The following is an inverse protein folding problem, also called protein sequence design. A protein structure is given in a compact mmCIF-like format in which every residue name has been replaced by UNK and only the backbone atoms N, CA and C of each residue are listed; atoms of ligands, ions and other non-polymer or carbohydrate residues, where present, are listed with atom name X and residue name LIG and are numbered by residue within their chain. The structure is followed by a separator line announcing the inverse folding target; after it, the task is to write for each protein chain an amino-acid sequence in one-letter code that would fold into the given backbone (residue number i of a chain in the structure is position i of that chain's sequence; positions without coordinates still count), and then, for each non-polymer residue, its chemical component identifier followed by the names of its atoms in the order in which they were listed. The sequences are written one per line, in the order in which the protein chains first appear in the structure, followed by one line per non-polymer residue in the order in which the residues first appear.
data_IF_338037178860
#
_entry.id   IF_338037178860
#
_cell.length_a   1.000
_cell.length_b   1.000
_cell.length_c   1.000
_cell.angle_alpha   90.00
_cell.angle_beta   90.00
_cell.angle_gamma   90.00
#
_symmetry.space_group_name_H-M   'P 1'
#
loop_
_entity.id
_entity.type
_entity.pdbx_description
1 polymer ?
#
# COMPACT_ATOMS: atom_id res chain seq x y z
N UNK A 1 -18.18 11.35 -5.67
CA UNK A 1 -18.12 10.29 -5.88
C UNK A 1 -17.12 9.86 -6.19
N UNK A 2 -15.95 9.63 -5.10
CA UNK A 2 -14.56 9.67 -5.21
C UNK A 2 -13.95 7.79 -5.20
N UNK A 3 -15.18 6.89 -4.58
CA UNK A 3 -14.60 5.90 -4.39
C UNK A 3 -14.10 4.89 -5.74
N UNK A 4 -15.17 5.08 -6.44
CA UNK A 4 -15.03 4.56 -7.65
C UNK A 4 -13.42 4.82 -8.49
N UNK A 5 -12.82 6.02 -8.66
CA UNK A 5 -11.90 6.40 -9.19
C UNK A 5 -10.46 5.76 -8.76
N UNK A 6 -10.62 5.45 -6.96
CA UNK A 6 -9.63 5.13 -6.29
C UNK A 6 -9.07 3.73 -7.24
N UNK A 7 -10.74 2.97 -7.11
CA UNK A 7 -10.48 1.33 -7.50
C UNK A 7 -10.14 1.43 -8.65
N UNK A 8 -10.11 2.05 -10.00
CA UNK A 8 -10.04 1.85 -11.45
C UNK A 8 -7.78 2.62 -11.00
N UNK A 9 -7.75 3.34 -10.30
CA UNK A 9 -6.14 3.70 -9.90
C UNK A 9 -5.66 2.43 -9.46
N UNK A 10 -6.10 1.75 -8.33
CA UNK A 10 -5.42 0.38 -7.99
C UNK A 10 -5.16 -0.53 -8.54
N UNK A 11 -6.16 -0.48 -9.59
CA UNK A 11 -6.48 -1.80 -10.37
C UNK A 11 -4.95 -1.38 -11.45
N UNK A 12 -4.94 -0.14 -12.26
CA UNK A 12 -4.00 0.41 -13.13
C UNK A 12 -2.11 0.09 -12.42
N UNK A 13 -2.46 0.88 -10.92
CA UNK A 13 -0.57 0.37 -10.64
C UNK A 13 -0.90 -1.28 -10.57
N UNK A 14 -1.62 -2.10 -9.56
CA UNK A 14 -1.50 -3.19 -10.08
C UNK A 14 -1.31 -3.67 -11.29
N UNK A 15 -1.75 -3.66 -12.56
CA UNK A 15 -1.59 -3.97 -13.69
C UNK A 15 0.02 -3.59 -14.19
N UNK A 16 0.17 -2.66 -14.14
CA UNK A 16 2.03 -2.18 -14.00
C UNK A 16 3.28 -2.68 -13.43
N UNK A 17 2.35 -3.00 -11.98
CA UNK A 17 3.65 -4.19 -10.97
C UNK A 17 3.86 -5.38 -11.83
N UNK A 18 2.62 -5.93 -12.49
CA UNK A 18 2.35 -7.16 -12.86
C UNK A 18 3.01 -7.03 -14.12
N UNK A 19 3.14 -6.19 -14.94
CA UNK A 19 3.77 -5.80 -16.79
C UNK A 19 5.62 -6.02 -15.94
N UNK A 20 5.66 -5.25 -15.05
CA UNK A 20 7.53 -5.19 -14.44
C UNK A 20 7.65 -6.58 -13.89
N UNK A 21 6.76 -7.40 -13.36
CA UNK A 21 6.60 -8.66 -12.71
C UNK A 21 7.06 -9.71 -13.61
N UNK A 22 6.79 -9.39 -14.90
CA UNK A 22 6.77 -10.42 -15.71
C UNK A 22 8.03 -9.94 -16.46
N UNK A 23 8.26 -8.77 -17.20
CA UNK A 23 9.27 -8.20 -17.63
C UNK A 23 11.03 -8.66 -16.99
N UNK A 24 10.70 -8.23 -15.41
CA UNK A 24 12.29 -8.65 -14.42
C UNK A 24 12.29 -9.90 -14.72
N UNK A 25 11.25 -11.02 -14.27
CA UNK A 25 11.07 -12.79 -14.48
C UNK A 25 11.97 -13.01 -16.04
N UNK A 26 11.42 -12.00 -16.73
CA UNK A 26 12.16 -12.71 -18.51
C UNK A 26 14.07 -12.55 -18.16
N UNK A 27 14.29 -11.33 -18.06
CA UNK A 27 15.32 -11.34 -18.18
C UNK A 27 16.39 -12.01 -16.59
N UNK A 28 15.68 -12.16 -15.68
CA UNK A 28 16.39 -13.55 -15.06
C UNK A 28 16.52 -14.45 -15.41
N UNK A 29 15.94 -15.22 -15.82
CA UNK A 29 15.37 -16.29 -17.19
C UNK A 29 15.75 -16.37 -18.01
N UNK A 30 16.45 -15.08 -18.76
CA UNK A 30 17.37 -14.86 -19.82
C UNK A 30 18.68 -14.97 -19.33
N UNK A 31 19.11 -14.39 -18.28
CA UNK A 31 20.30 -14.15 -18.07
C UNK A 31 20.85 -15.58 -16.98
N UNK A 32 20.07 -15.93 -15.73
CA UNK A 32 20.36 -17.07 -15.33
C UNK A 32 20.06 -18.15 -15.59
N UNK A 33 19.44 -18.47 -16.95
CA UNK A 33 19.04 -19.80 -17.85
C UNK A 33 18.95 -21.06 -16.22
N UNK A 34 18.92 -22.17 -16.95
CA UNK A 34 19.52 -23.61 -16.19
C UNK A 34 20.86 -23.39 -15.80
N UNK A 35 21.35 -23.49 -14.23
CA UNK A 35 23.09 -23.41 -14.20
C UNK A 35 23.05 -24.81 -14.31
N UNK A 36 24.35 -25.10 -14.84
CA UNK A 36 24.97 -26.64 -14.46
C UNK A 36 25.52 -26.92 -13.36
N UNK A 37 25.93 -27.63 -12.77
CA UNK A 37 26.16 -27.90 -11.24
C UNK A 37 27.94 -27.50 -10.91
N UNK A 38 28.62 -27.70 -12.21
CA UNK A 38 29.84 -26.48 -12.30
C UNK A 38 30.04 -25.30 -12.27
N UNK A 39 28.84 -24.75 -12.99
CA UNK A 39 28.74 -23.18 -12.55
C UNK A 39 28.54 -22.55 -11.77
N UNK A 40 27.66 -23.47 -10.75
CA UNK A 40 27.57 -23.25 -9.09
C UNK A 40 28.76 -23.21 -8.27
N UNK A 41 29.53 -24.52 -8.52
CA UNK A 41 30.71 -24.48 -7.96
C UNK A 41 31.62 -23.17 -8.22
N UNK A 42 31.76 -22.93 -9.20
CA UNK A 42 32.40 -21.52 -10.14
C UNK A 42 32.48 -20.25 -9.33
N UNK A 43 30.79 -19.75 -9.12
CA UNK A 43 30.70 -18.60 -8.09
C UNK A 43 29.96 -17.88 -9.69
N UNK A 44 30.16 -18.82 -10.97
CA UNK A 44 29.88 -17.94 -12.07
C UNK A 44 27.96 -17.52 -12.27
N UNK A 45 26.87 -18.14 -11.17
CA UNK A 45 25.67 -18.05 -10.92
C UNK A 45 25.88 -16.62 -9.85
N UNK A 46 26.68 -16.22 -8.94
CA UNK A 46 26.48 -15.45 -8.10
C UNK A 46 26.94 -14.12 -9.12
N UNK A 47 27.72 -13.92 -10.35
CA UNK A 47 27.59 -12.95 -11.18
C UNK A 47 27.09 -12.55 -12.07
N UNK A 48 26.17 -13.89 -12.63
CA UNK A 48 24.87 -13.82 -13.19
C UNK A 48 23.58 -12.81 -12.66
N UNK A 49 23.86 -13.50 -11.16
CA UNK A 49 22.07 -13.03 -10.39
C UNK A 49 22.77 -11.23 -10.24
N UNK A 50 24.14 -11.20 -9.67
CA UNK A 50 24.11 -9.70 -9.76
C UNK A 50 24.28 -8.67 -11.21
N UNK A 51 24.23 -9.60 -12.21
CA UNK A 51 23.90 -8.56 -13.67
C UNK A 51 22.42 -8.71 -13.65
N UNK A 52 22.06 -9.61 -13.71
CA UNK A 52 20.28 -9.43 -13.72
C UNK A 52 19.83 -8.22 -12.76
N UNK A 53 20.29 -8.43 -11.18
CA UNK A 53 19.63 -7.65 -10.65
C UNK A 53 20.16 -5.83 -11.05
N UNK A 54 21.38 -5.81 -11.65
CA UNK A 54 21.66 -4.40 -11.96
C UNK A 54 20.87 -4.09 -13.20
N UNK A 55 20.42 -5.16 -14.45
CA UNK A 55 20.20 -4.96 -15.43
C UNK A 55 18.23 -4.98 -15.05
N UNK A 56 17.66 -5.37 -13.73
CA UNK A 56 16.58 -4.84 -13.57
C UNK A 56 16.03 -3.74 -12.16
N UNK A 57 17.43 -3.44 -11.78
CA UNK A 57 17.32 -2.38 -10.58
C UNK A 57 16.36 -1.24 -10.92
N UNK A 58 16.45 -0.61 -12.01
CA UNK A 58 15.50 0.73 -12.52
C UNK A 58 14.05 -0.13 -12.30
N UNK A 59 13.44 -1.07 -13.13
CA UNK A 59 12.26 -1.99 -13.25
C UNK A 59 12.10 -2.29 -11.66
N UNK A 60 12.42 -2.71 -10.43
CA UNK A 60 12.57 -3.24 -9.46
C UNK A 60 12.30 -1.65 -8.42
N UNK A 61 13.13 -0.93 -8.79
CA UNK A 61 12.57 0.87 -8.28
C UNK A 61 11.18 1.19 -8.42
N UNK A 62 11.24 0.79 -10.25
CA UNK A 62 9.72 1.76 -10.34
C UNK A 62 8.26 0.47 -9.99
N UNK A 63 8.83 -0.90 -9.99
CA UNK A 63 7.63 -1.74 -9.10
C UNK A 63 7.46 -1.62 -7.77
N UNK A 64 8.11 -1.19 -6.83
CA UNK A 64 8.07 -0.84 -5.34
C UNK A 64 7.13 1.13 -5.27
N UNK A 65 7.55 1.60 -6.22
CA UNK A 65 6.86 2.87 -6.41
C UNK A 65 5.65 2.81 -6.66
N UNK A 66 5.09 1.50 -7.54
CA UNK A 66 3.39 1.77 -7.66
C UNK A 66 2.99 0.17 -7.03
N UNK A 67 3.69 -0.50 -6.51
CA UNK A 67 2.85 -0.72 -5.27
C UNK A 67 2.10 -0.07 -4.04
N UNK A 68 3.39 1.12 -3.33
CA UNK A 68 2.96 1.91 -2.73
C UNK A 68 2.30 3.05 -3.10
N UNK A 69 1.42 3.41 -4.74
CA UNK A 69 1.11 4.34 -4.92
C UNK A 69 -0.65 4.26 -4.67
N UNK A 70 -1.33 3.21 -4.68
CA UNK A 70 -2.35 3.06 -3.89
C UNK A 70 -3.09 3.69 -2.79
N UNK A 71 -1.75 3.29 -1.76
CA UNK A 71 -1.70 3.90 -0.50
C UNK A 71 -1.32 5.51 -0.60
N UNK A 72 -0.84 6.03 -1.07
CA UNK A 72 -0.29 7.53 -1.21
C UNK A 72 -1.47 8.06 -1.45
N UNK A 73 -2.31 7.76 -2.89
CA UNK A 73 -3.75 8.19 -3.21
C UNK A 73 -4.26 8.22 -2.44
N UNK A 74 -4.47 7.05 -0.98
CA UNK A 74 -5.91 6.98 -0.19
C UNK A 74 -4.90 8.32 0.90
N UNK A 75 -3.90 8.69 1.29
CA UNK A 75 -3.18 8.99 1.93
C UNK A 75 -3.55 11.00 2.23
N UNK A 76 -3.57 10.87 0.32
CA UNK A 76 -3.85 12.16 -0.39
C UNK A 76 -5.31 12.49 0.15
N UNK A 77 -6.08 11.59 -0.01
CA UNK A 77 -7.86 12.07 0.07
C UNK A 77 -8.30 11.91 1.55
N UNK A 78 -7.20 11.65 2.58
CA UNK A 78 -7.12 11.72 4.04
C UNK A 78 -6.45 13.03 4.19
N UNK A 79 -5.63 13.71 3.47
CA UNK A 79 -5.25 14.98 3.87
C UNK A 79 -4.16 14.64 4.24
N UNK A 80 -3.53 13.69 4.30
CA UNK A 80 -2.25 13.05 4.83
C UNK A 80 -0.83 13.70 4.22
N UNK A 81 -0.37 14.93 4.54
CA UNK A 81 1.14 15.36 3.83
C UNK A 81 2.56 14.23 4.53
N UNK A 82 3.38 13.86 3.33
CA UNK A 82 4.05 12.74 3.84
C UNK A 82 5.28 13.54 3.48
N UNK A 83 6.10 13.38 4.81
CA UNK A 83 7.07 14.01 4.58
C UNK A 83 8.39 13.61 3.34
N UNK A 84 9.10 14.75 3.31
CA UNK A 84 10.07 14.13 2.09
C UNK A 84 11.06 13.58 2.18
N UNK A 85 11.22 13.09 3.79
CA UNK A 85 12.23 12.28 4.25
C UNK A 85 12.02 10.91 4.63
N UNK A 86 10.34 10.79 3.99
CA UNK A 86 10.15 9.73 3.80
C UNK A 86 10.32 8.40 2.30
N UNK A 87 10.39 9.78 1.40
CA UNK A 87 10.87 9.06 0.25
C UNK A 87 12.54 8.69 -0.27
N UNK A 88 12.47 7.47 -0.99
CA UNK A 88 13.87 7.09 -0.94
C UNK A 88 14.35 8.41 -2.16
N UNK A 89 15.75 8.83 -1.82
CA UNK A 89 16.31 9.39 -2.46
C UNK A 89 16.24 8.98 -4.10
N UNK A 90 16.07 10.01 -4.75
CA UNK A 90 15.55 9.64 -6.04
C UNK A 90 17.11 9.43 -7.65
N UNK A 91 17.27 7.98 -7.84
CA UNK A 91 18.81 8.18 -8.78
C UNK A 91 18.52 7.60 -10.03
N UNK A 92 17.20 7.26 -10.78
CA UNK A 92 16.54 6.90 -11.87
C UNK A 92 15.72 8.36 -12.38
N UNK A 93 15.87 9.27 -12.11
CA UNK A 93 14.85 10.45 -12.86
C UNK A 93 13.35 10.25 -12.77
N UNK A 94 12.95 8.99 -12.02
CA UNK A 94 11.22 8.74 -11.91
C UNK A 94 10.70 10.40 -11.67
N UNK A 95 9.28 10.07 -12.06
CA UNK A 95 8.41 11.12 -11.62
C UNK A 95 7.12 10.76 -10.29
N UNK A 96 7.66 9.37 -10.05
CA UNK A 96 7.33 8.45 -8.79
C UNK A 96 8.60 7.75 -7.85
N UNK A 97 8.67 8.65 -6.73
CA UNK A 97 9.96 7.47 -5.85
C UNK A 97 9.03 6.92 -5.06
N UNK A 98 9.34 6.12 -4.70
CA UNK A 98 9.17 4.75 -3.36
C UNK A 98 9.37 5.80 -2.26
N UNK A 99 8.65 5.40 -1.30
CA UNK A 99 8.42 5.51 0.13
C UNK A 99 9.70 4.61 0.63
N UNK A 100 10.61 5.07 1.29
CA UNK A 100 11.58 4.45 2.37
C UNK A 100 10.51 3.33 3.16
N UNK A 101 11.44 2.68 3.84
CA UNK A 101 10.99 1.24 4.88
C UNK A 101 10.29 2.11 5.86
N UNK A 102 10.54 3.40 6.69
CA UNK A 102 10.11 4.04 7.41
C UNK A 102 9.09 4.85 7.32
N UNK A 103 8.99 5.49 6.16
CA UNK A 103 8.12 5.97 5.56
C UNK A 103 6.13 5.50 4.87
N UNK A 104 7.11 4.11 4.79
CA UNK A 104 5.73 3.10 4.33
C UNK A 104 4.58 2.66 5.69
N UNK A 105 5.85 2.20 6.83
CA UNK A 105 5.41 1.93 7.69
C UNK A 105 4.70 3.10 8.42
N UNK A 106 5.30 4.19 8.46
CA UNK A 106 4.58 5.86 9.08
C UNK A 106 3.04 5.60 8.44
N UNK A 107 3.20 5.68 7.14
CA UNK A 107 1.97 5.84 6.03
C UNK A 107 0.79 4.89 6.05
N UNK A 108 1.05 3.50 6.33
CA UNK A 108 0.01 2.57 7.21
C UNK A 108 -0.42 2.87 8.02
N UNK A 109 0.17 3.30 9.32
CA UNK A 109 -0.27 3.28 10.25
C UNK A 109 -1.23 4.76 10.95
N UNK A 110 -0.73 5.82 9.83
CA UNK A 110 -1.95 7.15 9.99
C UNK A 110 -3.13 7.51 9.27
N UNK A 111 -2.99 6.14 8.17
CA UNK A 111 -3.84 5.84 7.25
C UNK A 111 -5.13 5.56 8.48
N UNK A 112 -4.91 4.06 9.16
CA UNK A 112 -5.05 3.34 10.16
C UNK A 112 -5.33 4.17 11.13
N UNK A 113 -4.80 5.25 11.72
CA UNK A 113 -5.29 6.15 12.28
C UNK A 113 -6.74 7.08 12.41
N UNK A 114 -7.06 7.46 10.85
CA UNK A 114 -7.76 7.73 10.41
C UNK A 114 -9.01 7.35 10.26
N UNK A 115 -8.94 6.00 9.63
CA UNK A 115 -10.15 5.02 10.29
C UNK A 115 -10.46 4.91 11.36
N UNK A 116 -9.63 4.52 12.46
CA UNK A 116 -10.38 4.44 13.88
C UNK A 116 -10.63 5.85 14.94
N UNK A 117 -10.18 7.13 14.27
CA UNK A 117 -10.55 8.49 14.66
C UNK A 117 -12.43 8.53 14.34
N UNK A 118 -12.72 7.98 12.83
CA UNK A 118 -14.14 8.08 12.11
C UNK A 118 -14.98 6.70 12.55
N UNK A 119 -14.56 5.99 13.21
CA UNK A 119 -15.76 5.15 13.90
C UNK A 119 -15.74 5.12 15.40
N UNK A 120 -14.75 5.97 15.91
CA UNK A 120 -15.01 6.59 17.69
C UNK A 120 -15.92 7.60 17.46
N UNK A 121 -15.79 9.06 16.53
CA UNK A 121 -16.70 9.90 15.73
C UNK A 121 -18.82 9.28 15.88
N UNK A 122 -18.42 8.31 15.05
CA UNK A 122 -19.61 7.86 14.53
C UNK A 122 -20.05 7.00 16.06
N UNK A 123 -19.81 6.12 16.79
CA UNK A 123 -19.83 5.67 17.84
C UNK A 123 -20.12 6.50 18.91
N UNK A 124 -19.36 7.72 19.38
CA UNK A 124 -19.96 8.77 20.28
C UNK A 124 -21.36 9.57 19.71
N UNK A 125 -21.56 9.52 18.75
CA UNK A 125 -22.90 10.23 18.38
C UNK A 125 -24.28 9.33 18.34
N UNK A 126 -24.04 7.80 18.05
CA UNK A 126 -24.96 7.07 18.25
C UNK A 126 -24.84 6.63 19.48
N UNK A 127 -24.42 6.42 20.33
CA UNK A 127 -24.70 5.98 21.90
C UNK A 127 -25.47 6.86 22.16
N UNK A 128 -25.47 7.96 22.97
CA UNK A 128 -26.68 8.92 23.53
C UNK A 128 -27.79 9.43 22.67
N UNK A 129 -27.81 8.77 21.37
CA UNK A 129 -29.48 8.43 20.35
C UNK A 129 -29.35 7.11 21.17
N UNK A 130 -29.33 6.03 21.43
CA UNK A 130 -29.45 4.69 21.33
C UNK A 130 -29.95 4.63 23.48
N UNK A 131 -29.13 5.64 23.82
CA UNK A 131 -29.43 5.60 25.37
C UNK A 131 -30.51 6.36 25.19
N UNK A 132 -30.96 7.50 24.79
CA UNK A 132 -32.18 7.97 25.14
C UNK A 132 -33.57 7.09 24.18
N UNK A 133 -33.50 6.44 23.15
CA UNK A 133 -34.17 5.56 22.72
C UNK A 133 -35.19 4.75 24.05
N UNK A 134 -33.80 3.69 23.90
CA UNK A 134 -33.59 2.82 25.18
C UNK A 134 -34.90 3.49 26.63
N UNK A 135 -34.11 4.91 27.15
CA UNK A 135 -35.04 5.17 27.92
C UNK A 135 -36.80 5.67 28.01
N UNK A 136 -36.54 6.37 26.76
CA UNK A 136 -38.18 6.52 26.44
C UNK A 136 -39.13 5.21 26.25
N UNK A 137 -38.84 4.31 25.58
CA UNK A 137 -38.98 2.69 25.46
C UNK A 137 -39.69 2.51 27.07
N UNK A 138 -38.60 2.28 28.10
CA UNK A 138 -38.70 1.92 29.32
C UNK A 138 -39.64 2.96 29.85
N UNK A 139 -39.75 4.04 29.83
CA UNK A 139 -41.31 4.57 29.82
C UNK A 139 -41.98 4.70 29.58
N UNK A 140 -42.31 4.68 28.33
CA UNK A 140 -43.75 3.76 27.34
C UNK A 140 -44.03 2.70 28.38
N UNK A 141 -43.66 1.66 28.48
CA UNK A 141 -43.81 0.49 29.14
C UNK A 141 -44.07 0.47 30.82
N UNK A 142 -43.97 1.28 30.99
CA UNK A 142 -44.09 1.55 32.76
C UNK A 142 -45.21 2.29 32.47
N UNK A 143 -45.87 3.23 31.66
CA UNK A 143 -46.72 3.99 31.78
C UNK A 143 -47.71 3.19 31.21
N UNK A 144 -47.60 1.71 30.62
CA UNK A 144 -48.81 0.99 29.66
C UNK A 144 -49.63 0.05 30.81
N UNK A 145 -48.58 -0.11 32.50
CA UNK A 145 -48.74 -1.08 33.48
C UNK A 145 -49.78 -0.87 34.38
N UNK A 146 -49.75 0.78 34.23
CA UNK A 146 -50.75 1.88 35.29
C UNK A 146 -51.80 2.20 34.67
#
# INVERSE_FOLDING_TARGET
MPIRANALLAKFYAMKVKELDLEINKIYTLMIGDAGPDEIASGEMDARIEKASEATAKMQYQRKAFRQMPLIARATQLGIDIPESYWEPGNFGLSYKPLNHQGYSWLVREIGKNKLSTVKDWVSVISPILSSIIAILGLLVALRRH
#
